data_IF_582958192080
#
_entry.id   IF_582958192080
#
_cell.length_a   1.000
_cell.length_b   1.000
_cell.length_c   1.000
_cell.angle_alpha   90.00
_cell.angle_beta   90.00
_cell.angle_gamma   90.00
#
_symmetry.space_group_name_H-M   'P 1'
#
loop_
_entity.id
_entity.type
_entity.pdbx_description
1 polymer ?
#
# COMPACT_ATOMS: atom_id res chain seq x y z
N UNK A 1 -6.42 11.95 -4.38
CA UNK A 1 -5.94 10.43 -3.83
C UNK A 1 -6.79 9.11 -4.54
N UNK A 2 -6.16 8.68 -5.84
CA UNK A 2 -6.76 8.09 -6.48
C UNK A 2 -7.07 6.79 -5.98
N UNK A 3 -8.58 6.15 -6.33
CA UNK A 3 -8.51 4.84 -5.68
C UNK A 3 -8.23 3.85 -6.59
N UNK A 4 -7.67 2.66 -5.73
CA UNK A 4 -7.25 1.21 -6.48
C UNK A 4 -8.13 0.36 -6.22
N UNK A 5 -8.76 0.15 -5.34
CA UNK A 5 -10.05 -0.54 -4.62
C UNK A 5 -11.29 -0.39 -3.42
N UNK A 6 -12.13 -1.13 -3.61
CA UNK A 6 -13.11 -0.34 -2.07
C UNK A 6 -13.60 -1.79 -2.00
N UNK A 7 -13.77 -2.30 -0.25
CA UNK A 7 -14.06 -2.79 0.07
C UNK A 7 -15.37 -2.57 0.86
N UNK A 8 -15.76 -3.76 1.56
CA UNK A 8 -16.90 -3.25 2.51
C UNK A 8 -16.61 -2.09 3.63
N UNK A 9 -15.58 -2.22 4.13
CA UNK A 9 -15.34 -1.06 5.15
C UNK A 9 -14.23 -0.43 5.08
N UNK A 10 -13.46 -0.63 4.27
CA UNK A 10 -12.31 0.09 3.77
C UNK A 10 -11.99 0.13 2.35
N UNK A 11 -10.66 1.49 2.09
CA UNK A 11 -10.69 1.75 0.59
C UNK A 11 -9.12 1.86 0.86
N UNK A 12 -8.38 1.03 -0.50
CA UNK A 12 -7.04 1.13 -0.79
C UNK A 12 -6.73 2.30 -1.85
N UNK A 13 -5.55 3.12 -1.93
CA UNK A 13 -5.78 4.38 -2.58
C UNK A 13 -4.24 4.42 -2.43
N UNK A 14 -4.10 5.34 -3.89
CA UNK A 14 -2.30 6.32 -3.71
C UNK A 14 -2.74 7.20 -3.37
N UNK A 15 -1.53 7.57 -2.40
CA UNK A 15 -1.14 8.96 -1.61
C UNK A 15 -0.93 9.37 -3.04
N UNK A 16 -0.93 11.15 -2.97
CA UNK A 16 -0.36 12.20 -4.10
C UNK A 16 1.15 12.31 -3.90
N UNK A 17 1.77 12.04 -2.04
CA UNK A 17 2.64 12.20 -2.24
C UNK A 17 3.05 10.95 -1.29
N UNK A 18 3.66 9.97 -2.29
CA UNK A 18 4.08 8.60 -2.07
C UNK A 18 5.33 8.40 -0.66
N UNK A 19 5.55 7.88 0.21
CA UNK A 19 6.54 7.61 0.35
C UNK A 19 7.66 6.67 -0.16
N UNK A 20 7.83 6.14 -0.77
CA UNK A 20 7.94 5.02 -2.01
C UNK A 20 7.45 5.53 -3.35
N UNK A 21 8.96 6.12 -4.19
CA UNK A 21 8.78 5.95 -5.84
C UNK A 21 7.68 5.17 -6.01
N UNK A 22 7.60 5.04 -7.21
CA UNK A 22 7.10 4.37 -8.29
C UNK A 22 8.37 3.01 -8.79
N UNK A 23 9.40 3.87 -9.28
CA UNK A 23 10.68 3.40 -8.99
C UNK A 23 11.54 1.95 -8.41
N UNK A 24 10.81 2.65 -6.63
CA UNK A 24 11.36 2.34 -5.95
C UNK A 24 10.67 0.56 -5.54
N UNK A 25 9.03 0.85 -6.23
CA UNK A 25 8.24 0.02 -6.21
C UNK A 25 6.79 -0.01 -4.98
N UNK A 26 6.52 1.90 -5.37
CA UNK A 26 5.48 2.32 -5.22
C UNK A 26 4.93 2.06 -3.71
N UNK A 27 3.55 2.62 -3.67
CA UNK A 27 3.11 3.09 -2.35
C UNK A 27 1.75 2.89 -2.49
N UNK A 28 0.54 2.00 -1.59
CA UNK A 28 -0.44 2.41 -1.91
C UNK A 28 -0.66 2.11 -0.24
N UNK A 29 -2.33 2.83 0.08
CA UNK A 29 -2.26 3.07 1.46
C UNK A 29 -4.16 2.15 1.51
N UNK A 30 -4.01 1.58 2.76
CA UNK A 30 -5.88 0.60 2.86
C UNK A 30 -5.93 1.62 4.36
N UNK A 31 -7.24 2.30 4.23
CA UNK A 31 -7.48 3.45 5.04
C UNK A 31 -9.18 2.82 5.45
N UNK A 32 -9.24 2.82 7.08
CA UNK A 32 -11.07 2.48 6.85
C UNK A 32 -12.28 3.81 6.28
N UNK A 33 -13.20 3.27 5.76
CA UNK A 33 -14.49 4.47 5.30
C UNK A 33 -14.65 5.03 6.85
N UNK A 34 -14.51 4.25 7.87
CA UNK A 34 -14.86 5.50 9.09
C UNK A 34 -13.48 5.81 9.59
N UNK A 35 -13.36 6.72 10.27
CA UNK A 35 -12.52 7.04 11.22
C UNK A 35 -12.32 6.05 12.74
N UNK A 36 -11.13 5.36 12.41
CA UNK A 36 -10.46 5.13 14.12
C UNK A 36 -8.95 4.95 14.40
N UNK A 37 -9.06 5.05 15.22
CA UNK A 37 -7.84 5.49 16.32
C UNK A 37 -6.92 4.58 15.73
N UNK A 38 -7.12 3.03 16.01
CA UNK A 38 -5.77 1.76 15.67
C UNK A 38 -6.67 0.34 15.53
N UNK A 39 -5.57 -0.23 15.31
CA UNK A 39 -5.91 -1.43 15.00
C UNK A 39 -7.04 -2.41 16.48
N UNK A 40 -6.90 -1.65 17.51
CA UNK A 40 -7.49 -2.46 18.46
C UNK A 40 -8.88 -2.28 19.03
N UNK A 41 -9.60 -0.85 18.04
CA UNK A 41 -10.72 -0.75 17.74
C UNK A 41 -11.54 -1.14 17.04
N UNK A 42 -10.90 -2.11 15.98
CA UNK A 42 -11.46 -2.88 15.32
C UNK A 42 -12.61 -3.81 15.71
N UNK A 43 -13.81 -3.93 15.24
CA UNK A 43 -14.67 -5.45 15.24
C UNK A 43 -13.76 -6.61 14.87
N UNK A 44 -13.87 -7.93 15.49
CA UNK A 44 -13.60 -9.08 14.72
C UNK A 44 -13.85 -8.74 13.24
N UNK A 45 -15.21 -8.39 12.41
CA UNK A 45 -15.12 -8.60 11.12
C UNK A 45 -14.58 -7.47 10.61
N UNK A 46 -14.64 -6.19 10.98
CA UNK A 46 -12.97 -5.08 10.74
C UNK A 46 -11.50 -5.67 10.59
N UNK A 47 -11.42 -6.74 11.60
CA UNK A 47 -10.24 -7.10 11.76
C UNK A 47 -9.64 -8.19 10.77
N UNK A 48 -10.63 -8.49 10.27
CA UNK A 48 -10.01 -10.07 9.38
C UNK A 48 -10.40 -9.36 7.89
N UNK A 49 -11.21 -8.25 7.86
CA UNK A 49 -11.53 -7.79 6.51
C UNK A 49 -9.96 -6.93 6.37
N UNK A 50 -9.48 -6.37 7.06
CA UNK A 50 -8.29 -5.88 7.26
C UNK A 50 -7.10 -7.27 7.05
N UNK A 51 -7.07 -7.86 7.27
CA UNK A 51 -5.80 -8.29 7.28
C UNK A 51 -5.53 -8.97 5.59
N UNK A 52 -7.08 -9.40 5.46
CA UNK A 52 -7.15 -10.04 4.02
C UNK A 52 -6.45 -9.02 2.79
N UNK A 53 -7.11 -7.72 3.32
CA UNK A 53 -6.50 -6.83 2.52
C UNK A 53 -5.75 -6.77 2.61
N UNK A 54 -4.72 -6.52 3.29
CA UNK A 54 -3.21 -6.85 3.52
C UNK A 54 -2.61 -7.85 2.56
N UNK A 55 -3.03 -8.59 2.58
CA UNK A 55 -2.63 -10.20 1.90
C UNK A 55 -2.74 -9.84 0.26
N UNK A 56 -4.20 -9.84 0.42
CA UNK A 56 -4.33 -9.42 -1.35
C UNK A 56 -3.45 -8.39 -2.03
N UNK A 57 -3.80 -7.27 -0.95
CA UNK A 57 -3.17 -6.24 -1.70
C UNK A 57 -1.66 -6.18 -2.00
N UNK A 58 -1.16 -6.71 -1.21
CA UNK A 58 0.50 -6.84 -1.10
C UNK A 58 0.91 -7.53 -2.07
N UNK A 59 -0.09 -9.29 -2.56
CA UNK A 59 0.21 -10.07 -3.41
C UNK A 59 -0.11 -8.91 -4.79
N UNK A 60 -1.49 -8.52 -5.04
CA UNK A 60 -1.47 -7.81 -5.96
C UNK A 60 -0.71 -6.44 -6.62
N UNK A 61 -0.11 -6.25 -6.02
CA UNK A 61 1.39 -4.99 -6.26
C UNK A 61 2.23 -5.89 -6.48
N UNK A 62 2.56 -6.71 -5.79
CA UNK A 62 3.98 -7.74 -6.34
C UNK A 62 3.76 -7.74 -7.72
N UNK A 63 2.42 -9.07 -8.14
CA UNK A 63 2.32 -9.33 -9.58
C UNK A 63 2.05 -7.95 -10.75
N UNK A 64 1.39 -7.49 -10.46
CA UNK A 64 0.85 -6.04 -11.41
C UNK A 64 2.21 -4.92 -11.77
N UNK A 65 3.29 -4.92 -10.55
CA UNK A 65 4.00 -3.90 -11.16
C UNK A 65 5.41 -5.12 -11.56
N UNK A 66 5.55 -5.90 -11.20
CA UNK A 66 6.37 -7.01 -11.46
C UNK A 66 6.14 -7.33 -13.39
N UNK A 67 4.72 -7.48 -14.03
CA UNK A 67 4.53 -7.56 -14.99
C UNK A 67 4.59 -6.28 -15.84
N UNK A 68 4.96 -5.39 -15.22
CA UNK A 68 4.98 -3.67 -16.11
C UNK A 68 6.44 -3.02 -15.64
N UNK A 69 7.75 -4.47 -15.62
CA UNK A 69 9.17 -4.48 -15.43
C UNK A 69 9.60 -4.04 -14.18
N UNK A 70 8.87 -3.41 -13.26
CA UNK A 70 9.19 -3.48 -11.62
C UNK A 70 9.20 -4.59 -11.22
N UNK A 71 10.22 -5.56 -10.86
CA UNK A 71 10.36 -6.57 -9.87
C UNK A 71 10.41 -6.31 -8.66
N UNK A 72 9.21 -6.16 -8.07
CA UNK A 72 9.24 -6.71 -6.35
C UNK A 72 9.77 -7.89 -5.86
N UNK A 73 10.61 -7.30 -4.99
CA UNK A 73 11.12 -8.57 -4.12
C UNK A 73 10.31 -8.91 -2.70
N UNK A 74 9.96 -7.66 -1.82
CA UNK A 74 8.85 -7.92 -0.79
C UNK A 74 8.24 -6.16 -1.00
N UNK A 75 6.70 -7.22 -0.43
CA UNK A 75 6.23 -5.84 0.42
C UNK A 75 6.55 -5.88 2.23
N UNK A 76 6.65 -4.18 2.10
CA UNK A 76 6.61 -4.13 3.69
C UNK A 76 5.04 -3.14 3.82
N UNK A 77 4.76 -3.79 5.19
CA UNK A 77 3.49 -3.49 6.00
C UNK A 77 3.98 -2.58 7.69
N UNK A 78 3.31 -1.10 7.31
CA UNK A 78 3.20 -0.42 7.91
C UNK A 78 2.05 0.40 8.79
N UNK A 79 2.22 0.61 9.77
CA UNK A 79 1.06 1.38 10.53
C UNK A 79 1.61 2.00 11.93
N UNK A 80 1.66 3.70 11.47
CA UNK A 80 2.77 4.22 11.38
C UNK A 80 1.92 5.44 12.29
N UNK A 81 2.10 5.15 13.67
CA UNK A 81 1.82 6.67 14.36
C UNK A 81 2.37 8.28 14.11
N UNK A 82 3.17 8.46 12.95
CA UNK A 82 3.65 9.75 12.92
C UNK A 82 2.31 10.21 11.68
N UNK A 83 2.52 12.07 12.10
CA UNK A 83 1.60 12.56 11.18
C UNK A 83 0.27 12.38 11.33
N UNK A 84 -0.14 11.46 11.26
CA UNK A 84 -1.99 10.92 11.87
C UNK A 84 -1.94 10.01 12.52
N UNK A 85 -3.16 10.12 13.71
CA UNK A 85 -3.23 9.17 14.81
C UNK A 85 -4.25 8.36 14.35
N UNK A 86 -4.62 8.47 12.79
CA UNK A 86 -5.32 7.35 13.00
C UNK A 86 -5.37 5.86 11.97
N UNK A 87 -6.25 5.20 11.94
CA UNK A 87 -5.40 3.82 11.38
C UNK A 87 -5.17 4.02 9.80
N UNK A 88 -4.18 3.56 9.44
CA UNK A 88 -3.95 3.51 7.95
C UNK A 88 -2.80 2.59 7.62
N UNK A 89 -3.18 1.51 6.82
CA UNK A 89 -1.89 0.88 6.76
C UNK A 89 -0.90 1.11 5.34
N UNK A 90 0.23 1.17 5.23
CA UNK A 90 0.83 1.56 4.37
C UNK A 90 1.67 0.05 3.89
N UNK A 91 1.52 -0.05 2.55
CA UNK A 91 1.55 -0.97 1.74
C UNK A 91 3.37 -0.01 0.78
N UNK A 92 3.97 -0.79 1.33
CA UNK A 92 5.73 -0.42 0.31
C UNK A 92 5.91 -1.32 -0.40
N UNK A 93 5.93 -1.28 -2.01
CA UNK A 93 7.12 -2.07 -2.52
C UNK A 93 8.30 -1.78 -2.24
N UNK A 94 9.07 -3.11 -3.03
CA UNK A 94 10.61 -2.88 -2.62
C UNK A 94 11.00 -3.35 -3.80
N UNK A 95 11.42 -2.93 -4.80
CA UNK A 95 12.15 -3.24 -6.16
C UNK A 95 13.00 -3.89 -6.24
N UNK A 96 13.69 -4.71 -6.52
CA UNK A 96 14.85 -5.50 -6.71
C UNK A 96 16.16 -4.35 -6.93
N UNK A 97 15.67 -3.38 -8.09
CA UNK A 97 16.45 -2.48 -8.65
C UNK A 97 16.25 -0.91 -7.95
N UNK A 98 15.35 -0.67 -6.92
CA UNK A 98 15.23 0.66 -6.40
C UNK A 98 16.37 1.42 -6.82
N UNK A 99 15.94 2.79 -7.12
CA UNK A 99 17.24 3.59 -7.63
C UNK A 99 17.44 4.38 -5.60
N UNK A 100 16.42 4.68 -5.37
CA UNK A 100 16.03 5.33 -4.00
C UNK A 100 16.54 4.34 -2.49
N UNK A 101 15.05 3.49 -2.20
CA UNK A 101 14.90 2.84 -1.30
C UNK A 101 15.41 1.92 -1.51
N UNK A 102 16.95 1.53 -1.98
CA UNK A 102 17.68 0.27 -1.66
C UNK A 102 17.00 -0.74 -1.02
N UNK A 103 17.24 -2.12 -2.48
CA UNK A 103 16.75 -3.23 -1.44
C UNK A 103 17.49 -3.89 -0.70
N UNK A 104 17.12 -4.18 0.48
CA UNK A 104 17.91 -5.06 1.37
C UNK A 104 18.49 -3.84 2.87
N UNK A 105 17.94 -2.74 2.21
CA UNK A 105 18.42 -1.42 3.38
C UNK A 105 17.31 -1.31 4.02
N UNK A 106 17.11 -0.36 5.29
CA UNK A 106 16.16 -0.18 5.34
C UNK A 106 15.53 0.98 5.32
N UNK A 107 14.23 1.45 5.07
CA UNK A 107 13.51 2.66 4.88
C UNK A 107 14.19 3.77 5.39
N UNK A 108 14.43 4.33 4.23
CA UNK A 108 14.77 6.21 4.88
C UNK A 108 14.10 6.87 4.50
N UNK A 109 13.35 7.09 5.96
CA UNK A 109 11.82 8.81 5.72
C UNK A 109 12.49 9.75 6.56
N UNK A 110 12.03 11.23 6.36
CA UNK A 110 12.42 12.26 6.82
C UNK A 110 11.50 12.47 8.65
N UNK A 111 12.41 12.69 8.92
CA UNK A 111 12.40 12.45 10.76
C UNK A 111 11.03 13.26 10.68
N UNK A 112 10.73 14.27 10.27
CA UNK A 112 9.55 15.55 10.51
C UNK A 112 8.84 15.41 9.44
N UNK A 113 7.56 15.97 9.64
CA UNK A 113 6.72 16.15 8.06
C UNK A 113 7.12 17.43 7.50
N UNK A 114 7.76 18.60 8.28
CA UNK A 114 7.97 19.43 7.97
C UNK A 114 9.20 19.52 6.81
N UNK A 115 10.27 18.52 7.47
CA UNK A 115 11.22 17.71 6.25
C UNK A 115 10.75 16.73 5.34
N UNK A 116 9.45 16.09 5.29
CA UNK A 116 8.98 15.58 4.33
C UNK A 116 8.50 16.60 3.45
N UNK A 117 7.35 17.64 3.41
CA UNK A 117 6.82 18.54 3.02
C UNK A 117 7.90 18.98 2.02
N UNK A 118 9.12 19.97 2.56
CA UNK A 118 9.90 20.53 1.67
C UNK A 118 10.82 19.55 0.84
N UNK A 119 10.97 18.41 0.97
CA UNK A 119 11.39 17.73 -0.25
C UNK A 119 11.17 17.52 -1.49
N UNK A 120 11.69 17.31 -2.66
CA UNK A 120 10.53 16.89 -3.82
C UNK A 120 9.63 15.92 -3.78
N UNK A 121 8.91 15.69 -4.46
CA UNK A 121 7.59 14.56 -4.17
C UNK A 121 8.08 13.35 -5.18
N UNK A 122 8.13 12.51 -4.97
CA UNK A 122 8.43 11.39 -5.52
C UNK A 122 7.20 10.88 -6.53
N UNK A 123 7.07 10.13 -7.64
CA UNK A 123 6.48 9.87 -8.29
C UNK A 123 5.43 8.97 -8.31
N UNK A 124 4.17 8.70 -8.06
CA UNK A 124 3.22 8.20 -7.53
C UNK A 124 2.94 7.06 -8.74
N UNK A 125 2.63 5.83 -8.21
CA UNK A 125 1.69 5.23 -9.05
C UNK A 125 1.20 5.55 -10.28
N UNK A 126 1.33 5.01 -11.76
CA UNK A 126 -0.17 6.29 -12.26
C UNK A 126 -0.96 5.24 -12.85
N UNK A 127 -2.27 5.63 -13.39
CA UNK A 127 -3.20 4.89 -13.83
C UNK A 127 -3.24 3.54 -14.29
N UNK A 128 -1.77 3.39 -15.23
CA UNK A 128 -1.90 1.89 -15.54
C UNK A 128 -1.38 0.89 -14.24
N UNK A 129 -0.48 1.65 -13.76
CA UNK A 129 -0.45 0.62 -12.23
C UNK A 129 -1.71 0.51 -11.62
N UNK A 130 -2.44 1.47 -11.14
CA UNK A 130 -3.40 1.41 -10.44
C UNK A 130 -4.68 0.33 -10.92
N UNK A 131 -5.12 0.47 -12.68
CA UNK A 131 -5.41 -0.46 -13.18
C UNK A 131 -5.22 -1.76 -12.66
N UNK A 132 -4.32 -2.29 -13.06
CA UNK A 132 -3.13 -3.73 -13.55
C UNK A 132 -3.76 -4.21 -11.75
N UNK A 133 -2.89 -3.63 -10.97
CA UNK A 133 -3.01 -3.95 -9.33
C UNK A 133 -4.57 -3.84 -9.10
N UNK A 134 -5.60 -3.17 -9.48
CA UNK A 134 -7.27 -3.27 -8.89
C UNK A 134 -7.95 -4.43 -9.70
N UNK A 135 -7.15 -4.68 -11.09
CA UNK A 135 -7.37 -6.23 -11.63
C UNK A 135 -7.26 -7.28 -10.89
N UNK A 136 -5.75 -7.11 -10.35
CA UNK A 136 -5.06 -8.11 -9.63
C UNK A 136 -5.94 -8.60 -8.44
N UNK A 137 -6.45 -7.47 -7.77
CA UNK A 137 -6.65 -7.56 -6.38
C UNK A 137 -8.12 -8.51 -6.76
N UNK A 138 -8.93 -8.34 -8.03
CA UNK A 138 -10.31 -8.70 -7.96
C UNK A 138 -9.82 -10.39 -8.45
N UNK A 139 -9.33 -10.38 -9.19
CA UNK A 139 -8.68 -11.39 -9.86
C UNK A 139 -8.14 -12.94 -8.45
N UNK A 140 -7.79 -12.44 -7.37
CA UNK A 140 -7.03 -12.60 -6.00
C UNK A 140 -8.27 -13.41 -5.54
N UNK A 141 -9.22 -12.01 -4.85
CA UNK A 141 -10.26 -12.52 -4.21
C UNK A 141 -11.06 -13.47 -4.50
N UNK A 142 -11.61 -14.00 -6.15
CA UNK A 142 -11.69 -15.18 -6.46
C UNK A 142 -11.38 -16.41 -6.56
N UNK A 143 -9.20 -16.48 -5.56
CA UNK A 143 -8.96 -17.27 -5.49
C UNK A 143 -9.44 -18.14 -4.35
N UNK A 144 -9.11 -20.07 -4.53
CA UNK A 144 -9.57 -20.51 -3.48
C UNK A 144 -8.89 -20.05 -1.83
N UNK A 145 -7.71 -19.40 -2.32
CA UNK A 145 -7.06 -18.81 -0.92
C UNK A 145 -7.51 -17.94 -0.29
N UNK A 146 -8.51 -16.58 -1.07
CA UNK A 146 -8.98 -15.38 -0.37
C UNK A 146 -10.66 -15.78 -0.80
N UNK A 147 -11.05 -16.32 -1.43
CA UNK A 147 -12.64 -16.85 -1.62
C UNK A 147 -13.44 -17.12 -0.05
N UNK A 148 -12.94 -17.50 0.65
CA UNK A 148 -13.43 -18.55 1.81
C UNK A 148 -13.12 -17.51 3.07
N UNK A 149 -12.31 -16.53 2.77
CA UNK A 149 -11.88 -15.65 3.69
C UNK A 149 -12.92 -14.79 4.39
#
# INVERSE_FOLDING_TARGET
>A
MPLVFESKSFNIIVPERPHISRADGGHIIIIPKTEVEDRTKLSPEHAVELMKLTMVAGEAMKTALSSRGIEIGRINYQDNGNWTHLLHIHLYGRAKNAPIQKYGAPLNFPATKEEFLVQPALPPLNEDDISEISKEIKRLLNTDKYKSF
#
